data_IF_721730601788
#
_entry.id   IF_721730601788
#
_cell.length_a   1.000
_cell.length_b   1.000
_cell.length_c   1.000
_cell.angle_alpha   90.00
_cell.angle_beta   90.00
_cell.angle_gamma   90.00
#
_symmetry.space_group_name_H-M   'P 1'
#
loop_
_entity.id
_entity.type
_entity.pdbx_description
1 polymer ?
#
# COMPACT_ATOMS: atom_id res chain seq x y z
N UNK A 1 13.58 0.60 39.60
CA UNK A 1 13.43 1.68 38.80
C UNK A 1 12.77 1.02 37.40
N UNK A 2 11.76 0.71 37.09
CA UNK A 2 11.18 -0.26 36.08
C UNK A 2 11.31 0.99 34.87
N UNK A 3 12.17 0.38 34.20
CA UNK A 3 12.16 1.49 32.49
C UNK A 3 10.63 1.57 32.17
N UNK A 4 9.75 2.00 31.89
CA UNK A 4 9.08 2.50 31.29
C UNK A 4 9.36 2.17 29.45
N UNK A 5 8.41 1.40 28.79
CA UNK A 5 8.73 1.45 26.96
C UNK A 5 8.91 2.53 26.74
N UNK A 6 9.66 2.98 25.97
CA UNK A 6 9.47 4.33 25.00
C UNK A 6 8.43 4.06 24.52
N UNK A 7 7.66 5.50 24.35
CA UNK A 7 6.25 5.33 23.78
C UNK A 7 7.92 5.16 21.99
N UNK A 8 7.24 4.17 21.10
CA UNK A 8 7.26 4.04 19.74
C UNK A 8 7.57 5.11 19.14
N UNK A 9 9.28 5.95 19.38
CA UNK A 9 9.40 7.02 18.04
C UNK A 9 9.10 5.94 16.38
N UNK A 10 8.35 7.41 16.53
CA UNK A 10 7.92 6.36 14.76
C UNK A 10 9.23 5.91 14.08
N UNK A 11 9.01 4.81 13.93
CA UNK A 11 9.99 4.18 13.10
C UNK A 11 10.61 4.70 11.93
N UNK A 12 11.97 5.10 11.99
CA UNK A 12 12.48 5.60 10.59
C UNK A 12 12.65 4.43 9.47
N UNK A 13 12.39 4.71 8.60
CA UNK A 13 12.19 3.48 7.24
C UNK A 13 13.30 4.06 6.37
N UNK A 14 14.04 5.08 6.67
CA UNK A 14 14.68 5.57 5.77
C UNK A 14 15.57 4.05 5.06
N UNK A 15 16.18 4.22 4.04
CA UNK A 15 16.85 3.19 2.95
C UNK A 15 15.57 1.84 2.81
N UNK A 16 14.52 1.82 3.30
CA UNK A 16 13.83 0.99 2.90
C UNK A 16 12.85 1.92 1.18
N UNK A 17 12.54 0.29 0.73
CA UNK A 17 11.60 0.75 -0.58
C UNK A 17 10.57 -0.14 -0.74
N UNK A 18 9.25 0.14 -0.75
CA UNK A 18 7.82 -0.64 -0.32
C UNK A 18 7.11 -0.57 -1.76
N UNK A 19 6.25 -1.68 -2.42
CA UNK A 19 5.31 -1.97 -3.42
C UNK A 19 3.78 -2.13 -2.64
N UNK A 20 3.17 -1.20 -2.49
CA UNK A 20 1.68 -1.49 -1.83
C UNK A 20 0.87 -2.01 -3.24
N UNK A 21 0.04 -3.07 -3.04
CA UNK A 21 -0.78 -3.72 -4.09
C UNK A 21 -2.09 -3.48 -3.68
N UNK A 22 -3.39 -2.33 -4.31
CA UNK A 22 -4.13 -2.17 -4.01
C UNK A 22 -4.87 -3.31 -5.05
N UNK A 23 -5.40 -4.33 -4.42
CA UNK A 23 -6.21 -5.49 -4.74
C UNK A 23 -6.96 -5.05 -5.69
N UNK A 24 -7.42 -5.50 -6.53
CA UNK A 24 -8.71 -5.40 -7.63
C UNK A 24 -8.48 -4.36 -8.22
N UNK A 25 -9.72 -3.93 -8.91
CA UNK A 25 -9.84 -2.76 -9.75
C UNK A 25 -10.92 -2.35 -10.32
N UNK A 26 -10.93 -1.66 -11.66
CA UNK A 26 -12.51 -1.28 -12.72
C UNK A 26 -12.61 -3.01 -13.35
N UNK A 27 -14.09 -3.02 -12.81
CA UNK A 27 -14.77 -4.46 -13.46
C UNK A 27 -14.78 -5.42 -12.21
N UNK A 28 -14.36 -5.10 -10.98
CA UNK A 28 -14.10 -6.30 -10.12
C UNK A 28 -15.94 -6.13 -9.55
N UNK A 29 -16.61 -6.92 -9.46
CA UNK A 29 -17.76 -6.42 -8.40
C UNK A 29 -17.58 -7.39 -7.48
N UNK A 30 -16.89 -8.07 -6.29
CA UNK A 30 -16.82 -7.75 -4.79
C UNK A 30 -17.24 -6.24 -4.01
N UNK A 31 -18.42 -6.05 -3.61
CA UNK A 31 -18.54 -5.26 -2.77
C UNK A 31 -19.18 -6.23 -1.50
N UNK A 32 -19.45 -4.92 -0.45
CA UNK A 32 -20.16 -5.67 0.96
C UNK A 32 -21.76 -5.25 0.78
N UNK A 33 -22.13 -5.68 2.09
CA UNK A 33 -24.15 -5.46 1.88
C UNK A 33 -24.96 -4.19 1.34
N UNK A 34 -23.57 -3.23 1.41
CA UNK A 34 -24.44 -1.52 1.39
C UNK A 34 -24.01 -1.62 -0.29
N UNK A 35 -22.97 -2.27 -1.21
CA UNK A 35 -22.70 -2.03 -1.94
C UNK A 35 -21.14 -1.36 -2.37
N UNK A 36 -20.52 -0.89 -0.90
CA UNK A 36 -19.35 -0.49 -0.99
C UNK A 36 -18.32 -1.27 -1.52
N UNK A 37 -17.21 -1.33 -2.92
CA UNK A 37 -16.45 -2.25 -3.49
C UNK A 37 -15.28 -1.92 -2.46
N UNK A 38 -14.79 -3.40 -2.41
CA UNK A 38 -13.78 -3.93 -2.13
C UNK A 38 -12.28 -3.07 -2.81
N UNK A 39 -12.28 -2.66 -3.82
CA UNK A 39 -11.54 -2.27 -4.84
C UNK A 39 -11.11 -0.50 -4.11
N UNK A 40 -12.23 0.02 -3.76
CA UNK A 40 -12.67 1.76 -3.55
C UNK A 40 -11.76 1.57 -1.90
N UNK A 41 -11.92 0.40 -1.25
CA UNK A 41 -11.22 0.79 0.07
C UNK A 41 -9.87 0.24 -0.24
N UNK A 42 -9.56 -0.62 -0.85
CA UNK A 42 -8.07 -1.49 -0.90
C UNK A 42 -7.37 -0.01 -1.55
N UNK A 43 -8.04 0.82 -2.26
CA UNK A 43 -7.15 2.21 -3.10
C UNK A 43 -6.83 3.08 -1.99
N UNK A 44 -8.05 3.37 -1.19
CA UNK A 44 -8.13 4.38 -0.64
C UNK A 44 -7.18 3.93 0.52
N UNK A 45 -7.50 2.72 1.57
CA UNK A 45 -6.28 2.77 2.57
C UNK A 45 -5.00 2.64 2.19
N UNK A 46 -4.84 1.91 0.50
CA UNK A 46 -3.47 2.49 0.29
C UNK A 46 -2.82 3.36 -0.04
N UNK A 47 -3.29 4.39 -0.41
CA UNK A 47 -3.00 5.89 0.20
C UNK A 47 -2.83 6.31 1.42
N UNK A 48 -3.80 5.80 2.20
CA UNK A 48 -3.56 6.84 3.57
C UNK A 48 -2.00 5.57 4.28
N UNK A 49 -1.79 4.60 3.89
CA UNK A 49 -0.83 3.96 4.03
C UNK A 49 0.25 4.29 3.20
N UNK A 50 0.77 5.07 2.13
CA UNK A 50 1.58 5.76 1.57
C UNK A 50 2.33 6.39 2.08
N UNK A 51 0.93 7.28 2.57
CA UNK A 51 1.17 8.76 3.38
C UNK A 51 2.16 8.67 4.59
N UNK A 52 1.65 7.35 5.56
CA UNK A 52 2.43 6.97 7.01
C UNK A 52 3.57 6.41 6.73
N UNK A 53 3.87 5.52 5.60
CA UNK A 53 5.08 5.18 5.25
C UNK A 53 6.06 6.62 4.70
N UNK A 54 5.49 7.54 4.18
CA UNK A 54 6.55 8.92 3.83
C UNK A 54 6.93 9.98 4.67
N UNK A 55 6.12 9.79 5.66
CA UNK A 55 6.31 10.34 7.29
C UNK A 55 7.08 9.93 8.28
N UNK A 56 7.09 8.19 7.79
CA UNK A 56 8.28 7.82 8.51
C UNK A 56 9.48 7.77 7.81
N UNK A 57 9.89 8.51 6.55
CA UNK A 57 10.85 8.57 5.91
C UNK A 57 11.38 7.53 5.13
N UNK A 58 10.48 6.71 4.72
CA UNK A 58 11.08 5.68 3.61
C UNK A 58 11.27 6.11 2.41
N UNK A 59 12.44 5.37 1.72
CA UNK A 59 13.08 5.87 0.54
C UNK A 59 12.24 5.92 -0.96
N UNK A 60 11.07 4.98 -0.57
CA UNK A 60 10.15 4.82 -2.03
C UNK A 60 8.73 3.93 -1.56
N UNK A 61 7.71 4.26 -2.15
CA UNK A 61 6.63 3.65 -1.85
C UNK A 61 5.64 3.87 -3.10
N UNK A 62 5.85 2.24 -3.81
CA UNK A 62 5.14 2.42 -5.19
C UNK A 62 3.52 1.85 -4.58
N UNK A 63 3.00 2.28 -5.98
CA UNK A 63 1.35 1.03 -5.87
C UNK A 63 0.97 0.62 -6.94
N UNK A 64 0.74 -0.96 -7.17
CA UNK A 64 0.51 -1.33 -8.69
C UNK A 64 -0.73 -0.83 -9.54
N UNK A 65 -1.60 0.20 -8.67
CA UNK A 65 -2.35 0.92 -9.59
C UNK A 65 -2.89 2.14 -8.53
N UNK A 66 -3.27 3.07 -9.36
CA UNK A 66 -3.56 4.28 -8.48
C UNK A 66 -5.14 4.97 -9.01
N UNK A 67 -5.73 4.54 -9.68
CA UNK A 67 -6.45 4.70 -9.74
C UNK A 67 -7.52 3.12 -10.99
N UNK A 68 -8.45 3.33 -11.34
CA UNK A 68 -9.67 2.93 -11.55
C UNK A 68 -9.42 2.64 -13.00
N UNK A 69 -8.41 3.53 -14.15
CA UNK A 69 -8.13 3.22 -15.47
C UNK A 69 -7.03 2.34 -16.23
N UNK A 70 -6.54 1.61 -14.69
CA UNK A 70 -5.85 0.66 -15.43
C UNK A 70 -6.16 -0.58 -14.02
N UNK A 71 -6.20 -2.03 -14.53
CA UNK A 71 -6.14 -3.43 -13.81
C UNK A 71 -5.10 -4.20 -14.19
N UNK A 72 -4.11 -3.89 -13.52
CA UNK A 72 -2.80 -4.88 -13.80
C UNK A 72 -3.79 -6.37 -12.77
N UNK A 73 -3.11 -7.45 -14.36
CA UNK A 73 -3.13 -8.57 -14.14
C UNK A 73 -2.08 -9.15 -12.85
N UNK A 74 -2.23 -10.33 -12.06
CA UNK A 74 -1.91 -10.55 -10.93
C UNK A 74 -0.37 -10.93 -11.06
N UNK A 75 0.18 -11.28 -12.53
CA UNK A 75 1.53 -11.77 -13.09
C UNK A 75 2.33 -10.18 -13.21
N UNK A 76 1.02 -9.17 -13.76
CA UNK A 76 1.62 -7.90 -13.52
C UNK A 76 2.49 -7.17 -12.04
N UNK A 77 1.36 -7.08 -11.59
CA UNK A 77 1.94 -6.58 -10.07
C UNK A 77 2.48 -7.14 -9.19
N UNK A 78 3.11 -8.24 -9.52
CA UNK A 78 4.03 -9.47 -9.36
C UNK A 78 5.57 -8.76 -10.00
N UNK A 79 5.44 -7.97 -11.65
CA UNK A 79 6.55 -7.99 -11.81
C UNK A 79 6.74 -6.30 -11.62
N UNK A 80 6.05 -5.71 -11.51
CA UNK A 80 5.92 -3.99 -10.94
C UNK A 80 6.76 -4.32 -9.41
N UNK A 81 6.28 -5.04 -8.72
CA UNK A 81 7.56 -5.60 -6.84
C UNK A 81 8.97 -5.69 -7.49
N UNK A 82 9.14 -6.70 -8.31
CA UNK A 82 10.29 -7.29 -8.48
C UNK A 82 11.15 -6.58 -9.79
N UNK A 83 10.43 -5.84 -10.25
CA UNK A 83 11.36 -4.88 -11.69
C UNK A 83 11.97 -3.99 -10.50
N UNK A 84 11.31 -3.39 -9.35
CA UNK A 84 11.64 -1.92 -8.79
C UNK A 84 12.50 -2.31 -7.39
N UNK A 85 12.84 -3.77 -7.19
CA UNK A 85 13.77 -4.61 -6.33
C UNK A 85 13.33 -3.99 -5.00
N UNK A 86 12.10 -3.67 -4.60
CA UNK A 86 11.91 -3.06 -3.51
C UNK A 86 11.57 -4.00 -2.02
N UNK A 87 12.27 -3.88 -1.16
CA UNK A 87 12.50 -4.98 0.10
C UNK A 87 10.97 -5.96 0.56
#
# INVERSE_FOLDING_TARGET
>A
MFGRPSSASAQDLSGLSVCIDPGHGRGNTNQGPTGLREADINLSVSFFLKDFLKRANIDTVLLTRVDDSTNPTLSQREAIANTFGVD
#
